data_IF_230627862125
#
_entry.id   IF_230627862125
#
_cell.length_a   1.000
_cell.length_b   1.000
_cell.length_c   1.000
_cell.angle_alpha   90.00
_cell.angle_beta   90.00
_cell.angle_gamma   90.00
#
_symmetry.space_group_name_H-M   'P 1'
#
loop_
_entity.id
_entity.type
_entity.pdbx_description
1 polymer ?
#
# COMPACT_ATOMS: atom_id res chain seq x y z
N UNK A 1 -28.94 -15.06 18.54
CA UNK A 1 -27.53 -15.28 18.47
C UNK A 1 -27.60 -13.68 16.92
N UNK A 2 -26.60 -13.02 17.70
CA UNK A 2 -26.25 -11.80 16.59
C UNK A 2 -24.70 -12.09 15.63
N UNK A 3 -25.58 -11.43 14.58
CA UNK A 3 -24.67 -11.99 12.97
C UNK A 3 -23.73 -11.19 13.34
N UNK A 4 -22.44 -11.88 12.54
CA UNK A 4 -21.53 -10.67 13.08
C UNK A 4 -21.44 -9.13 11.64
N UNK A 5 -20.54 -8.19 12.49
CA UNK A 5 -20.71 -7.41 11.90
C UNK A 5 -20.23 -6.85 10.17
N UNK A 6 -19.57 -8.12 9.93
CA UNK A 6 -19.57 -7.78 8.76
C UNK A 6 -20.25 -9.09 7.76
N UNK A 7 -21.15 -9.44 8.14
CA UNK A 7 -22.08 -10.55 7.05
C UNK A 7 -22.72 -9.87 5.99
N UNK A 8 -23.45 -10.75 5.34
CA UNK A 8 -23.93 -10.34 4.05
C UNK A 8 -25.37 -9.62 4.76
N UNK A 9 -25.85 -10.65 6.09
CA UNK A 9 -27.00 -10.20 6.51
C UNK A 9 -27.17 -8.54 6.99
N UNK A 10 -25.85 -8.43 7.61
CA UNK A 10 -25.92 -6.76 8.39
C UNK A 10 -25.54 -5.89 7.18
N UNK A 11 -24.95 -6.36 5.75
CA UNK A 11 -25.01 -5.01 4.75
C UNK A 11 -26.25 -4.76 3.78
N UNK A 12 -27.16 -6.40 3.82
CA UNK A 12 -28.35 -6.09 3.45
C UNK A 12 -29.41 -4.93 4.00
N UNK A 13 -29.40 -5.35 5.66
CA UNK A 13 -29.78 -4.70 6.46
C UNK A 13 -29.43 -3.19 6.22
N UNK A 14 -28.28 -2.84 6.11
CA UNK A 14 -27.72 -0.92 6.11
C UNK A 14 -28.19 -1.25 4.42
N UNK A 15 -28.59 -1.46 3.61
CA UNK A 15 -28.74 -1.23 2.31
C UNK A 15 -30.50 -1.04 2.65
N UNK A 16 -31.78 -2.08 3.01
CA UNK A 16 -32.46 -1.08 3.56
C UNK A 16 -33.10 -0.40 4.13
N UNK A 17 -32.05 0.13 5.18
CA UNK A 17 -32.37 1.22 5.59
C UNK A 17 -31.56 2.81 5.18
N UNK A 18 -30.86 2.33 3.94
CA UNK A 18 -30.66 3.34 3.08
C UNK A 18 -31.91 3.71 2.28
N UNK A 19 -32.39 2.86 1.42
CA UNK A 19 -33.31 2.93 0.63
C UNK A 19 -34.79 2.65 1.14
N UNK A 20 -34.77 3.60 2.53
CA UNK A 20 -36.08 3.82 3.31
C UNK A 20 -36.26 5.40 2.79
N UNK A 21 -37.03 5.79 2.66
CA UNK A 21 -37.06 7.18 2.18
C UNK A 21 -37.13 8.06 4.05
N UNK A 22 -35.80 8.53 4.24
CA UNK A 22 -36.00 9.39 5.05
C UNK A 22 -36.97 10.45 4.48
N UNK A 23 -37.39 11.20 6.32
CA UNK A 23 -38.09 12.62 6.58
C UNK A 23 -37.37 13.49 5.31
N UNK A 24 -38.01 14.15 4.71
CA UNK A 24 -38.25 15.54 4.07
C UNK A 24 -36.94 16.14 4.63
N UNK A 25 -36.12 15.72 3.78
CA UNK A 25 -34.77 16.82 3.46
C UNK A 25 -34.79 18.29 3.47
N UNK A 26 -34.18 19.09 3.83
CA UNK A 26 -33.71 20.45 3.64
C UNK A 26 -33.24 20.30 2.58
N UNK A 27 -33.68 21.35 1.44
CA UNK A 27 -33.17 20.76 -0.07
C UNK A 27 -31.34 20.60 0.05
N UNK A 28 -31.50 19.32 -0.95
CA UNK A 28 -30.14 19.01 -1.00
C UNK A 28 -29.80 20.77 -1.68
N UNK A 29 -28.06 21.15 -0.70
CA UNK A 29 -27.86 22.05 -1.23
C UNK A 29 -26.56 21.22 -2.04
N UNK A 30 -26.70 21.43 -3.35
CA UNK A 30 -25.42 20.94 -3.94
C UNK A 30 -24.28 21.93 -4.45
N UNK A 31 -23.23 21.09 -4.74
CA UNK A 31 -21.56 22.14 -4.65
C UNK A 31 -21.70 23.09 -5.46
N UNK A 32 -22.84 22.56 -6.42
CA UNK A 32 -23.24 24.12 -7.80
C UNK A 32 -23.84 25.45 -7.44
N UNK A 33 -24.48 25.03 -5.74
CA UNK A 33 -25.26 26.27 -5.09
C UNK A 33 -23.98 27.37 -4.81
N UNK A 34 -23.02 26.49 -4.22
CA UNK A 34 -22.18 27.28 -3.26
C UNK A 34 -21.16 28.45 -4.59
N UNK A 35 -21.44 29.85 -4.07
CA UNK A 35 -20.83 30.59 -5.18
C UNK A 35 -19.01 30.24 -5.23
N UNK A 36 -18.49 30.91 -6.38
CA UNK A 36 -17.01 30.17 -6.68
C UNK A 36 -16.37 31.36 -5.90
N UNK A 37 -16.79 32.90 -5.14
CA UNK A 37 -16.07 34.11 -4.38
C UNK A 37 -17.01 33.66 -2.93
N UNK A 38 -17.46 32.99 -2.79
CA UNK A 38 -18.11 32.52 -0.98
C UNK A 38 -17.24 32.96 0.19
N UNK A 39 -16.98 33.90 0.46
CA UNK A 39 -16.15 34.38 1.80
C UNK A 39 -16.16 32.89 2.34
N UNK A 40 -14.55 32.80 2.90
CA UNK A 40 -15.09 31.63 3.50
C UNK A 40 -14.85 31.98 5.16
N UNK A 41 -16.07 31.95 5.99
CA UNK A 41 -15.86 32.07 7.07
C UNK A 41 -15.00 32.27 7.98
N UNK A 42 -14.42 33.17 9.10
CA UNK A 42 -13.24 33.32 9.69
C UNK A 42 -13.35 32.04 10.69
N UNK A 43 -14.07 31.43 10.49
CA UNK A 43 -14.81 30.04 11.56
C UNK A 43 -14.24 28.77 10.97
N UNK A 44 -14.29 28.31 9.74
CA UNK A 44 -14.22 27.45 8.77
C UNK A 44 -12.52 26.83 9.05
N UNK A 45 -11.58 26.94 9.38
CA UNK A 45 -10.00 26.31 9.44
C UNK A 45 -10.41 24.66 9.08
N UNK A 46 -9.78 24.79 7.95
CA UNK A 46 -9.75 23.51 7.34
C UNK A 46 -9.00 22.13 8.80
N UNK A 47 -9.66 21.89 10.01
CA UNK A 47 -9.04 21.09 10.57
C UNK A 47 -8.50 20.09 10.53
N UNK A 48 -7.80 19.27 11.07
CA UNK A 48 -7.06 17.83 10.92
C UNK A 48 -7.69 17.23 11.54
N UNK A 49 -8.24 15.90 11.29
CA UNK A 49 -8.77 15.01 12.08
C UNK A 49 -7.57 13.80 12.49
N UNK A 50 -7.97 13.94 14.23
CA UNK A 50 -6.98 13.64 14.76
C UNK A 50 -7.21 11.72 14.92
N UNK A 51 -8.21 11.39 15.17
CA UNK A 51 -9.05 9.97 15.07
C UNK A 51 -10.21 10.44 16.05
N UNK A 52 -10.26 11.48 16.92
CA UNK A 52 -11.24 11.56 17.64
C UNK A 52 -12.04 13.42 17.37
N UNK A 53 -11.76 14.36 17.27
CA UNK A 53 -11.90 15.49 17.01
C UNK A 53 -10.87 16.44 15.50
N UNK A 54 -12.11 17.24 15.03
CA UNK A 54 -10.64 18.11 14.21
C UNK A 54 -9.81 18.99 15.01
N UNK A 55 -8.81 19.26 14.85
CA UNK A 55 -7.80 20.24 15.55
C UNK A 55 -6.96 21.47 14.46
N UNK A 56 -6.28 22.18 14.99
CA UNK A 56 -5.08 22.70 14.54
C UNK A 56 -4.71 22.45 14.20
N UNK A 57 -3.44 22.62 12.74
CA UNK A 57 -2.33 21.91 12.27
C UNK A 57 -1.39 22.04 13.54
N UNK A 58 -1.19 22.90 14.34
CA UNK A 58 0.09 22.85 15.56
C UNK A 58 -0.32 21.87 16.17
N UNK A 59 -1.99 21.41 16.76
CA UNK A 59 -2.71 20.12 17.64
C UNK A 59 -1.91 19.17 16.84
N UNK A 60 -2.49 19.37 15.83
CA UNK A 60 -2.39 17.72 15.51
C UNK A 60 -1.35 17.41 14.56
N UNK A 61 -0.13 18.57 14.09
CA UNK A 61 1.57 17.79 14.57
C UNK A 61 1.58 17.18 15.80
N UNK A 62 1.43 17.83 17.02
CA UNK A 62 1.85 17.84 18.31
C UNK A 62 1.30 16.51 18.77
N UNK A 63 0.01 15.84 18.46
CA UNK A 63 -0.65 15.03 18.66
C UNK A 63 -0.60 13.90 17.77
N UNK A 64 0.00 13.64 16.30
CA UNK A 64 0.03 12.92 15.42
C UNK A 64 0.63 11.74 16.26
N UNK A 65 0.19 10.43 16.05
CA UNK A 65 0.92 9.41 16.76
C UNK A 65 1.93 9.34 15.50
N UNK A 66 3.46 9.46 15.79
CA UNK A 66 4.68 9.00 15.20
C UNK A 66 4.44 7.63 14.41
N UNK A 67 3.65 7.66 13.54
CA UNK A 67 3.92 6.45 12.42
C UNK A 67 5.28 6.78 11.65
N UNK A 68 6.13 6.86 12.60
CA UNK A 68 7.36 6.46 11.80
C UNK A 68 6.87 5.29 11.32
N UNK A 69 6.87 5.03 9.92
CA UNK A 69 6.53 4.24 8.97
C UNK A 69 8.05 2.83 9.80
N UNK A 70 8.15 2.14 10.37
CA UNK A 70 8.89 1.35 10.98
C UNK A 70 10.42 1.22 9.94
N UNK A 71 11.37 1.64 10.16
CA UNK A 71 12.35 1.77 9.72
C UNK A 71 12.58 0.54 9.08
N UNK A 72 12.52 0.55 7.50
CA UNK A 72 12.27 -1.10 7.10
C UNK A 72 13.40 -1.86 7.78
N UNK A 73 13.77 -2.96 8.37
CA UNK A 73 14.29 -3.51 8.81
C UNK A 73 15.67 -3.35 8.18
N UNK A 74 16.72 -3.37 8.53
CA UNK A 74 17.55 -3.21 7.55
C UNK A 74 18.23 -4.65 7.43
N UNK A 75 17.79 -5.01 6.38
CA UNK A 75 17.93 -6.12 5.48
C UNK A 75 18.85 -6.64 5.94
N UNK A 76 20.11 -7.07 6.71
CA UNK A 76 21.14 -7.34 6.86
C UNK A 76 21.01 -8.98 6.14
N UNK A 77 20.73 -9.20 5.60
CA UNK A 77 21.55 -10.11 4.14
C UNK A 77 22.32 -10.03 4.05
N UNK A 78 23.49 -10.52 4.16
CA UNK A 78 24.77 -10.46 3.80
C UNK A 78 24.99 -9.74 2.34
N UNK A 79 25.77 -8.91 2.32
CA UNK A 79 25.95 -8.85 0.79
C UNK A 79 26.75 -9.79 -0.02
N UNK A 80 26.32 -10.46 -0.81
CA UNK A 80 26.12 -11.76 -1.48
C UNK A 80 24.65 -12.81 -1.44
N UNK A 81 23.74 -12.44 -0.87
CA UNK A 81 22.75 -12.69 -0.65
C UNK A 81 22.02 -13.15 -2.04
N UNK A 82 21.85 -14.11 -2.50
CA UNK A 82 21.32 -14.59 -3.98
C UNK A 82 20.06 -15.52 -3.76
N UNK A 83 19.03 -15.18 -4.30
CA UNK A 83 17.99 -15.33 -4.38
C UNK A 83 17.86 -16.54 -5.86
N UNK A 84 17.21 -17.70 -5.73
CA UNK A 84 17.15 -17.76 -7.37
C UNK A 84 15.41 -19.14 -7.23
N UNK A 85 15.00 -18.85 -8.61
CA UNK A 85 13.58 -19.20 -8.83
C UNK A 85 13.84 -19.69 -10.20
N UNK A 86 12.33 -20.68 -10.48
CA UNK A 86 12.37 -20.75 -11.83
C UNK A 86 10.99 -20.62 -11.98
N UNK A 87 11.10 -19.30 -12.73
CA UNK A 87 9.71 -18.27 -13.17
C UNK A 87 9.48 -18.43 -14.50
N UNK A 88 8.14 -19.75 -14.05
CA UNK A 88 7.83 -20.13 -15.83
C UNK A 88 8.56 -21.00 -16.11
N UNK A 89 9.54 -20.71 -17.30
CA UNK A 89 10.39 -21.47 -17.98
C UNK A 89 11.76 -20.51 -18.06
N UNK A 90 11.62 -19.71 -16.98
CA UNK A 90 12.86 -19.29 -16.67
C UNK A 90 13.90 -19.33 -15.27
N UNK A 91 15.14 -19.86 -15.61
CA UNK A 91 15.59 -19.64 -13.71
C UNK A 91 15.82 -18.07 -14.06
N UNK A 92 15.77 -17.42 -12.76
CA UNK A 92 16.04 -15.73 -12.20
C UNK A 92 16.72 -16.01 -11.07
N UNK A 93 17.72 -15.13 -11.32
CA UNK A 93 18.47 -15.04 -9.61
C UNK A 93 18.65 -13.84 -9.86
N UNK A 94 18.12 -13.42 -8.44
CA UNK A 94 17.98 -11.90 -7.55
C UNK A 94 19.56 -11.51 -6.54
N UNK A 95 20.64 -11.22 -7.11
CA UNK A 95 21.28 -11.04 -5.84
C UNK A 95 21.62 -9.41 -5.26
N UNK A 96 21.62 -9.39 -3.95
CA UNK A 96 22.15 -8.21 -3.77
C UNK A 96 23.65 -7.57 -3.90
N UNK A 97 23.66 -6.07 -4.11
CA UNK A 97 24.38 -5.81 -4.89
C UNK A 97 24.93 -4.20 -4.13
N UNK A 98 25.50 -3.98 -2.71
CA UNK A 98 24.96 -3.03 -2.08
C UNK A 98 23.53 -2.54 -1.60
N UNK A 99 22.77 -1.67 -1.85
CA UNK A 99 21.67 -1.42 -1.17
C UNK A 99 20.58 -1.72 -2.67
N UNK A 100 21.05 -2.41 -3.29
CA UNK A 100 19.88 -2.51 -4.67
C UNK A 100 19.86 -3.96 -4.73
N UNK A 101 18.77 -4.81 -5.15
CA UNK A 101 18.72 -5.76 -5.79
C UNK A 101 18.91 -6.09 -7.70
N UNK A 102 19.65 -7.22 -7.75
CA UNK A 102 19.45 -6.79 -9.49
C UNK A 102 19.16 -8.31 -9.58
N UNK A 103 18.92 -8.63 -10.89
CA UNK A 103 18.27 -9.36 -11.59
C UNK A 103 18.81 -10.33 -12.72
N UNK A 104 18.98 -11.65 -12.66
CA UNK A 104 19.85 -12.38 -13.95
C UNK A 104 18.57 -13.08 -14.17
N UNK A 105 18.39 -13.13 -15.75
CA UNK A 105 17.63 -13.91 -16.19
C UNK A 105 18.13 -15.27 -16.75
N UNK A 106 18.09 -16.45 -17.13
CA UNK A 106 18.26 -17.62 -18.17
C UNK A 106 19.73 -17.85 -17.91
N UNK A 107 20.50 -17.01 -17.37
CA UNK A 107 22.03 -17.36 -16.86
C UNK A 107 22.47 -16.52 -15.96
N UNK A 108 23.31 -17.01 -14.53
CA UNK A 108 23.79 -15.87 -14.02
C UNK A 108 24.45 -15.34 -14.03
N UNK A 109 25.21 -15.15 -15.35
CA UNK A 109 25.87 -14.21 -16.15
C UNK A 109 25.60 -12.99 -16.97
N UNK A 110 24.14 -13.10 -16.65
CA UNK A 110 23.21 -12.16 -17.76
C UNK A 110 22.88 -11.43 -16.93
N UNK A 111 23.00 -10.36 -16.32
CA UNK A 111 22.36 -9.60 -15.70
C UNK A 111 21.53 -7.93 -16.80
N UNK A 112 20.21 -8.38 -16.35
CA UNK A 112 19.51 -7.10 -16.95
C UNK A 112 19.73 -5.52 -16.60
N UNK A 113 19.93 -4.96 -17.55
CA UNK A 113 20.37 -3.32 -17.27
C UNK A 113 18.96 -2.58 -16.58
N UNK A 114 17.81 -3.55 -17.10
CA UNK A 114 16.56 -2.28 -16.86
C UNK A 114 16.05 -2.56 -15.67
N UNK A 115 16.61 -3.32 -14.65
CA UNK A 115 16.26 -3.91 -13.37
C UNK A 115 17.18 -3.61 -12.24
N UNK A 116 16.47 -3.06 -11.49
CA UNK A 116 17.73 -2.45 -9.85
C UNK A 116 16.22 -2.17 -9.05
N UNK A 117 16.17 -2.48 -8.00
CA UNK A 117 15.35 -2.35 -7.10
C UNK A 117 15.96 -2.27 -5.34
N UNK A 118 15.39 -1.14 -4.80
CA UNK A 118 15.97 -1.12 -3.46
C UNK A 118 15.75 -2.78 -2.36
N UNK A 119 14.50 -3.02 -3.05
CA UNK A 119 13.80 -3.60 -2.23
C UNK A 119 13.33 -5.13 -2.86
N UNK A 120 13.76 -6.15 -2.12
CA UNK A 120 13.42 -7.89 -2.44
C UNK A 120 12.26 -8.18 -2.64
N UNK A 121 11.13 -7.80 -1.96
CA UNK A 121 9.69 -7.75 -2.45
C UNK A 121 9.33 -7.48 -3.94
N UNK A 122 10.05 -6.26 -3.88
CA UNK A 122 10.19 -5.50 -5.45
C UNK A 122 10.46 -6.35 -6.80
N UNK A 123 11.53 -6.91 -6.22
CA UNK A 123 12.35 -7.69 -7.48
C UNK A 123 11.80 -8.93 -7.25
N UNK A 124 11.15 -10.05 -6.43
CA UNK A 124 10.46 -10.76 -6.21
C UNK A 124 8.90 -10.77 -7.40
N UNK A 125 7.95 -9.71 -7.08
CA UNK A 125 7.23 -9.75 -7.83
C UNK A 125 7.63 -9.39 -9.29
N UNK A 126 8.71 -8.36 -9.65
CA UNK A 126 9.14 -7.92 -10.66
C UNK A 126 9.64 -9.54 -11.73
N UNK A 127 10.08 -9.84 -11.21
CA UNK A 127 10.48 -11.32 -11.46
C UNK A 127 9.36 -12.10 -12.12
N UNK A 128 8.17 -12.38 -11.37
CA UNK A 128 7.20 -12.94 -11.23
C UNK A 128 6.10 -12.62 -12.28
N UNK A 129 5.94 -11.05 -12.34
CA UNK A 129 5.30 -10.49 -13.19
C UNK A 129 6.06 -10.87 -14.84
N UNK A 130 7.31 -10.48 -15.18
CA UNK A 130 7.80 -10.64 -16.05
C UNK A 130 8.17 -12.81 -16.87
N UNK A 131 8.52 -13.18 -15.66
CA UNK A 131 8.52 -14.54 -16.37
C UNK A 131 7.64 -15.92 -15.87
N UNK A 132 6.43 -15.01 -15.17
CA UNK A 132 5.68 -16.16 -14.65
C UNK A 132 6.16 -16.49 -13.15
N UNK A 133 4.78 -17.53 -12.46
CA UNK A 133 5.03 -17.46 -11.33
C UNK A 133 6.25 -18.37 -11.18
N UNK A 134 6.68 -18.37 -9.48
CA UNK A 134 7.64 -19.37 -9.04
C UNK A 134 7.04 -20.79 -9.07
N UNK A 135 7.62 -21.68 -9.75
CA UNK A 135 7.44 -22.64 -9.95
C UNK A 135 7.60 -23.35 -8.76
N UNK A 136 8.67 -23.28 -8.40
CA UNK A 136 9.14 -24.17 -6.31
C UNK A 136 9.08 -23.11 -5.81
N UNK A 137 9.05 -22.29 -5.64
CA UNK A 137 9.08 -20.61 -4.57
C UNK A 137 10.82 -20.32 -4.56
N UNK A 138 11.39 -19.11 -4.01
CA UNK A 138 12.25 -18.31 -4.15
C UNK A 138 13.27 -19.22 -2.96
N UNK A 139 14.29 -19.81 -3.58
CA UNK A 139 15.45 -20.01 -2.49
C UNK A 139 16.68 -19.67 -2.09
N UNK A 140 17.23 -19.56 -0.98
CA UNK A 140 18.19 -18.62 -0.33
C UNK A 140 19.50 -19.44 -1.36
N UNK A 141 20.17 -19.18 -2.32
CA UNK A 141 21.51 -19.03 -1.88
C UNK A 141 22.80 -18.94 -1.03
N UNK A 142 23.11 -19.00 -0.72
CA UNK A 142 24.22 -18.51 0.61
C UNK A 142 25.55 -19.13 0.18
N UNK A 143 25.63 -17.48 -0.88
CA UNK A 143 27.27 -17.82 -1.25
C UNK A 143 28.42 -18.11 0.09
N UNK A 144 28.96 -19.86 0.07
CA UNK A 144 29.99 -19.27 1.51
C UNK A 144 31.53 -19.13 0.95
#
# INVERSE_FOLDING_TARGET
MTAPVYSLAAWRRCREEHERPARETPAELTLADIPADAEMDDGNVIGFWNGERFVSWEQWLATAPLMADPAPPASALPDGAAYRATCGSTSVWLRKDGERWLMFAGTQKRRRRDFASPFLEHAIRTAEAWYGPAADGWQVEQER
#
